data_IF_221584257817
#
_entry.id   IF_221584257817
#
_cell.length_a   1.000
_cell.length_b   1.000
_cell.length_c   1.000
_cell.angle_alpha   90.00
_cell.angle_beta   90.00
_cell.angle_gamma   90.00
#
_symmetry.space_group_name_H-M   'P 1'
#
loop_
_entity.id
_entity.type
_entity.pdbx_description
1 polymer ?
#
# COMPACT_ATOMS: atom_id res chain seq x y z
N UNK A 1 1.96 4.99 1.08
CA UNK A 1 0.82 5.24 1.17
C UNK A 1 0.30 3.82 0.54
N UNK A 2 -0.87 3.52 1.20
CA UNK A 2 -1.48 2.42 0.49
C UNK A 2 -2.59 2.71 0.40
N UNK A 3 -3.42 2.67 -0.66
CA UNK A 3 -5.14 2.90 -0.89
C UNK A 3 -5.47 1.37 -1.45
N UNK A 4 -6.35 1.20 -0.13
CA UNK A 4 -7.56 0.31 -0.40
C UNK A 4 -8.82 0.42 0.26
N UNK A 5 -9.54 -1.16 0.21
CA UNK A 5 -10.88 -0.51 0.93
C UNK A 5 -10.69 -1.32 2.62
N UNK A 6 -11.19 -1.41 3.09
CA UNK A 6 -11.83 -2.14 4.37
C UNK A 6 -12.03 -3.66 4.34
N UNK A 7 -12.45 -4.39 3.55
CA UNK A 7 -13.23 -5.05 3.83
C UNK A 7 -12.31 -6.39 2.87
N UNK A 8 -11.06 -5.77 1.34
CA UNK A 8 -10.20 -6.30 0.68
C UNK A 8 -9.36 -6.91 1.80
N UNK A 9 -9.14 -8.64 1.18
CA UNK A 9 -8.12 -9.34 1.87
C UNK A 9 -7.00 -8.91 2.06
N UNK A 10 -6.20 -8.27 0.82
CA UNK A 10 -5.21 -8.18 0.26
C UNK A 10 -4.97 -6.46 0.82
N UNK A 11 -5.89 -5.71 1.12
CA UNK A 11 -5.52 -4.64 1.57
C UNK A 11 -5.18 -4.74 3.03
N UNK A 12 -5.99 -6.11 3.86
CA UNK A 12 -5.63 -6.39 5.09
C UNK A 12 -4.42 -6.95 5.27
N UNK A 13 -3.98 -7.76 4.85
CA UNK A 13 -2.38 -8.11 4.42
C UNK A 13 -1.72 -7.92 4.56
N UNK A 14 -1.66 -6.01 3.87
CA UNK A 14 -0.57 -4.90 2.78
C UNK A 14 -0.74 -4.59 4.45
N UNK A 15 -1.40 -4.10 5.25
CA UNK A 15 -1.98 -3.04 6.36
C UNK A 15 -1.03 -3.97 7.39
N UNK A 16 -1.30 -4.98 7.59
CA UNK A 16 -0.52 -6.01 8.50
C UNK A 16 0.95 -6.10 8.10
N UNK A 17 1.06 -6.66 7.51
CA UNK A 17 2.74 -6.14 7.14
C UNK A 17 3.68 -5.36 7.29
N UNK A 18 2.67 -4.32 7.03
CA UNK A 18 3.48 -2.57 7.40
C UNK A 18 3.56 -2.52 8.55
N UNK A 19 2.28 -2.86 9.11
CA UNK A 19 2.62 -2.31 11.03
C UNK A 19 3.52 -3.31 11.27
N UNK A 20 3.38 -4.70 11.23
CA UNK A 20 4.48 -5.82 11.89
C UNK A 20 5.53 -5.43 11.73
N UNK A 21 5.73 -4.50 10.83
CA UNK A 21 7.50 -4.29 10.53
C UNK A 21 7.62 -2.53 10.87
N UNK A 22 6.34 -1.95 11.51
CA UNK A 22 6.61 -0.95 12.25
C UNK A 22 7.14 0.33 11.18
N UNK A 23 6.35 0.05 10.05
CA UNK A 23 6.81 0.81 9.48
C UNK A 23 5.70 1.89 9.15
N UNK A 24 5.55 3.23 9.16
CA UNK A 24 5.10 4.74 8.94
C UNK A 24 4.15 4.25 7.78
N UNK A 25 2.93 4.29 7.48
CA UNK A 25 1.90 4.69 6.09
C UNK A 25 0.96 5.23 6.15
N UNK A 26 0.44 5.77 5.16
CA UNK A 26 -1.04 6.76 5.67
C UNK A 26 -1.84 5.61 4.91
N UNK A 27 -3.09 5.25 5.63
CA UNK A 27 -3.57 4.12 4.98
C UNK A 27 -5.51 5.39 4.01
N UNK A 28 -5.28 5.03 2.78
CA UNK A 28 -6.57 5.67 1.94
C UNK A 28 -7.76 4.75 1.91
N UNK A 29 -8.20 4.69 2.83
CA UNK A 29 -9.74 4.01 2.68
C UNK A 29 -10.34 4.74 1.36
N UNK A 30 -10.34 3.80 0.10
CA UNK A 30 -10.95 4.01 -1.19
C UNK A 30 -12.74 4.31 -1.08
N UNK A 31 -13.29 3.88 -0.16
CA UNK A 31 -14.43 3.54 -0.04
C UNK A 31 -15.62 4.51 0.81
N UNK A 32 -14.72 4.96 1.91
CA UNK A 32 -15.51 5.79 2.35
C UNK A 32 -14.55 7.35 2.19
N UNK A 33 -13.66 7.41 1.38
CA UNK A 33 -12.53 8.71 1.34
C UNK A 33 -13.25 9.40 -0.24
N UNK A 34 -13.88 10.64 -0.35
CA UNK A 34 -14.11 11.07 -1.61
C UNK A 34 -12.73 11.59 -1.97
N UNK A 35 -12.26 12.11 -0.97
CA UNK A 35 -10.35 12.04 -1.66
C UNK A 35 -10.04 11.11 -2.01
N UNK A 36 -10.09 9.83 -1.25
CA UNK A 36 -9.46 8.77 -1.83
C UNK A 36 -9.75 8.06 -2.76
N UNK A 37 -10.63 8.30 -3.09
CA UNK A 37 -11.66 7.68 -4.32
C UNK A 37 -10.89 8.83 -5.25
N UNK A 38 -10.71 10.05 -5.50
CA UNK A 38 -9.69 11.14 -6.58
C UNK A 38 -8.89 10.65 -6.40
N UNK A 39 -7.65 10.35 -5.32
CA UNK A 39 -6.42 10.16 -5.63
C UNK A 39 -6.24 8.63 -5.85
N UNK A 40 -6.70 7.70 -5.54
CA UNK A 40 -7.30 6.41 -6.66
C UNK A 40 -7.13 6.38 -7.77
N UNK A 41 -8.19 7.52 -8.38
CA UNK A 41 -8.43 7.46 -9.80
C UNK A 41 -7.80 8.01 -10.99
N UNK A 42 -7.11 8.84 -10.12
CA UNK A 42 -5.39 9.45 -10.81
C UNK A 42 -4.68 8.96 -10.86
N UNK A 43 -4.35 7.43 -10.37
CA UNK A 43 -3.03 6.56 -9.94
C UNK A 43 -3.33 5.58 -11.74
N UNK A 44 -4.61 5.76 -12.27
CA UNK A 44 -4.58 4.83 -13.65
C UNK A 44 -4.89 3.65 -13.06
N UNK A 45 -5.20 2.84 -12.02
CA UNK A 45 -5.32 1.79 -11.72
C UNK A 45 -6.46 1.24 -11.49
N UNK A 46 -6.74 -0.49 -11.38
CA UNK A 46 -8.02 -0.19 -11.42
C UNK A 46 -8.63 -1.80 -10.61
N UNK A 47 -7.25 -2.30 -9.62
CA UNK A 47 -7.38 -2.97 -8.48
C UNK A 47 -7.09 -2.19 -7.16
N UNK A 48 -7.48 -2.97 -6.24
CA UNK A 48 -6.61 -2.72 -4.91
C UNK A 48 -6.07 -3.88 -3.98
N UNK A 49 -5.18 -3.62 -3.29
CA UNK A 49 -4.83 -2.79 -2.95
C UNK A 49 -3.55 -1.91 -4.05
N UNK A 50 -3.57 -0.26 -3.55
CA UNK A 50 -2.33 -0.11 -4.49
C UNK A 50 -1.09 0.71 -3.17
N UNK A 51 -0.29 0.38 -3.53
CA UNK A 51 0.99 0.57 -2.38
C UNK A 51 1.92 1.74 -3.15
N UNK A 52 2.19 2.89 -2.71
CA UNK A 52 3.32 3.84 -3.07
C UNK A 52 4.45 3.41 -2.23
N UNK A 53 5.27 3.33 -2.76
CA UNK A 53 6.76 3.64 -2.08
C UNK A 53 7.80 4.23 -2.68
N UNK A 54 8.07 5.28 -2.27
CA UNK A 54 8.95 6.37 -3.31
C UNK A 54 7.94 6.46 -4.42
N UNK A 55 8.86 6.65 -5.30
CA UNK A 55 8.36 6.70 -6.69
C UNK A 55 7.74 5.20 -6.94
N UNK A 56 7.65 3.95 -6.87
CA UNK A 56 7.34 2.67 -6.82
C UNK A 56 5.87 2.52 -6.87
N UNK A 57 5.38 2.60 -7.52
CA UNK A 57 3.41 2.44 -8.01
C UNK A 57 3.34 0.64 -7.66
N UNK A 58 2.97 0.22 -6.62
CA UNK A 58 2.74 -1.80 -6.48
C UNK A 58 0.92 -1.92 -6.68
N UNK A 59 1.01 -2.70 -7.16
CA UNK A 59 -0.94 -3.30 -7.03
C UNK A 59 -0.45 -4.65 -6.88
N UNK A 60 -1.87 -4.70 -5.79
CA UNK A 60 -2.00 -6.20 -5.14
C UNK A 60 -1.02 -6.00 -4.03
N UNK A 61 -1.07 -7.15 -3.15
CA UNK A 61 -0.14 -7.30 -2.38
C UNK A 61 0.50 -8.61 -2.79
N UNK A 62 2.32 -8.02 -2.72
CA UNK A 62 3.10 -9.11 -2.78
C UNK A 62 4.34 -8.62 -1.98
N UNK A 63 4.46 -9.76 -0.76
CA UNK A 63 5.43 -9.92 -0.09
C UNK A 63 7.09 -8.64 -0.77
N UNK A 64 7.56 -9.63 -1.46
CA UNK A 64 8.87 -10.45 -2.02
C UNK A 64 8.88 -8.28 -3.11
N UNK A 65 7.59 -7.77 -3.70
CA UNK A 65 7.82 -6.94 -4.16
C UNK A 65 7.47 -5.63 -3.69
N UNK A 66 6.53 -6.13 -2.47
CA UNK A 66 7.04 -4.75 -1.33
C UNK A 66 7.83 -4.42 -0.82
N UNK A 67 8.70 -5.69 -0.32
CA UNK A 67 10.32 -5.84 0.03
C UNK A 67 10.96 -5.29 -0.72
N UNK A 68 11.49 -5.33 -1.62
CA UNK A 68 12.23 -4.68 -2.72
C UNK A 68 11.87 -2.90 -2.98
N UNK A 69 10.91 -2.68 -2.83
CA UNK A 69 10.47 -1.26 -2.64
C UNK A 69 10.76 -0.65 -1.41
N UNK A 70 10.69 -1.01 -0.96
CA UNK A 70 11.14 -0.74 0.62
C UNK A 70 12.34 -0.86 1.29
N UNK A 71 13.01 -1.68 0.38
CA UNK A 71 14.40 -1.52 0.58
C UNK A 71 15.07 -0.11 -0.08
N UNK A 72 14.71 0.40 -0.97
CA UNK A 72 15.18 1.42 -1.68
C UNK A 72 14.61 2.88 -1.19
N UNK A 73 14.02 2.86 -0.39
CA UNK A 73 13.64 3.41 0.36
C UNK A 73 14.09 3.38 2.24
N UNK A 74 15.11 2.72 2.41
CA UNK A 74 15.59 2.87 3.66
C UNK A 74 14.57 1.74 4.70
N UNK A 75 13.94 0.94 4.18
CA UNK A 75 12.96 0.83 5.20
C UNK A 75 13.29 -1.03 4.94
N UNK A 76 14.74 -1.33 5.10
CA UNK A 76 14.80 -2.40 4.91
C UNK A 76 14.90 -3.57 6.18
N UNK A 77 14.13 -5.04 6.07
CA UNK A 77 14.48 -5.47 7.21
C UNK A 77 15.70 -6.41 7.48
N UNK A 78 15.97 -5.76 8.91
CA UNK A 78 17.31 -6.56 9.21
C UNK A 78 17.43 -8.13 9.67
N UNK A 79 16.14 -8.80 9.69
CA UNK A 79 16.28 -10.14 9.87
C UNK A 79 16.92 -11.17 9.33
#
# INVERSE_FOLDING_TARGET
MLYGTETCPYCIQARAYLRERAIPFIDRNVDSSDQGRRDFASLGKQAVPVILVGDRLLTGFNKKHLDAALDQVGYSDAR
#
